data_IF_819194604002
#
_entry.id   IF_819194604002
#
_cell.length_a   1.000
_cell.length_b   1.000
_cell.length_c   1.000
_cell.angle_alpha   90.00
_cell.angle_beta   90.00
_cell.angle_gamma   90.00
#
_symmetry.space_group_name_H-M   'P 1'
#
loop_
_entity.id
_entity.type
_entity.pdbx_description
1 polymer ?
#
# COMPACT_ATOMS: atom_id res chain seq x y z
N UNK A 1 -6.80 -55.59 -39.93
CA UNK A 1 -6.15 -54.08 -39.02
C UNK A 1 -6.84 -52.66 -39.16
N UNK A 2 -7.54 -52.52 -38.00
CA UNK A 2 -8.44 -51.58 -37.76
C UNK A 2 -7.98 -50.07 -36.93
N UNK A 3 -8.06 -49.34 -37.89
CA UNK A 3 -7.32 -48.18 -37.68
C UNK A 3 -8.33 -47.17 -36.83
N UNK A 4 -7.54 -46.79 -35.71
CA UNK A 4 -8.68 -46.35 -34.80
C UNK A 4 -8.21 -44.39 -35.14
N UNK A 5 -9.37 -44.31 -35.55
CA UNK A 5 -10.02 -42.56 -35.58
C UNK A 5 -9.61 -41.98 -34.03
N UNK A 6 -8.72 -41.20 -33.32
CA UNK A 6 -8.40 -39.98 -32.54
C UNK A 6 -9.55 -39.40 -33.18
N UNK A 7 -10.78 -38.68 -32.30
CA UNK A 7 -11.99 -37.72 -32.58
C UNK A 7 -10.85 -36.47 -32.56
N UNK A 8 -11.17 -35.64 -33.63
CA UNK A 8 -10.66 -34.36 -33.58
C UNK A 8 -11.57 -33.25 -32.57
N UNK A 9 -12.12 -34.01 -31.74
CA UNK A 9 -13.01 -32.85 -30.69
C UNK A 9 -11.82 -32.58 -29.42
N UNK A 10 -10.62 -33.38 -29.46
CA UNK A 10 -9.78 -33.27 -28.81
C UNK A 10 -8.67 -31.74 -28.64
N UNK A 11 -8.53 -31.29 -30.17
CA UNK A 11 -7.70 -30.11 -29.98
C UNK A 11 -8.53 -29.28 -29.97
N UNK A 12 -9.80 -29.20 -29.98
CA UNK A 12 -10.42 -28.20 -30.35
C UNK A 12 -10.57 -27.38 -29.15
N UNK A 13 -11.38 -28.09 -28.14
CA UNK A 13 -11.34 -28.14 -26.74
C UNK A 13 -10.24 -27.91 -26.07
N UNK A 14 -8.73 -28.02 -26.43
CA UNK A 14 -7.45 -27.98 -25.74
C UNK A 14 -7.05 -26.49 -26.12
N UNK A 15 -7.43 -26.02 -27.04
CA UNK A 15 -7.40 -24.32 -27.69
C UNK A 15 -8.21 -23.86 -26.88
N UNK A 16 -9.46 -24.41 -27.16
CA UNK A 16 -10.40 -23.50 -26.28
C UNK A 16 -10.08 -23.33 -24.41
N UNK A 17 -10.09 -24.47 -24.08
CA UNK A 17 -9.05 -24.35 -22.72
C UNK A 17 -7.66 -23.58 -22.60
N UNK A 18 -7.14 -23.50 -23.52
CA UNK A 18 -5.47 -22.59 -23.37
C UNK A 18 -6.39 -20.66 -24.11
N UNK A 19 -7.25 -20.52 -24.48
CA UNK A 19 -7.32 -19.17 -25.10
C UNK A 19 -8.36 -18.47 -23.86
N UNK A 20 -9.26 -19.25 -23.15
CA UNK A 20 -9.89 -19.07 -21.87
C UNK A 20 -8.31 -19.00 -20.80
N UNK A 21 -7.59 -19.68 -20.31
CA UNK A 21 -6.64 -19.56 -19.46
C UNK A 21 -5.90 -18.15 -19.55
N UNK A 22 -5.80 -17.51 -21.17
CA UNK A 22 -4.77 -16.57 -21.44
C UNK A 22 -5.83 -15.21 -20.86
N UNK A 23 -7.00 -15.39 -21.43
CA UNK A 23 -8.10 -14.36 -21.02
C UNK A 23 -8.22 -14.09 -19.95
N UNK A 24 -8.26 -15.05 -18.34
CA UNK A 24 -8.08 -15.29 -17.47
C UNK A 24 -7.27 -14.59 -16.49
N UNK A 25 -5.84 -14.74 -17.31
CA UNK A 25 -4.85 -14.52 -16.90
C UNK A 25 -4.31 -12.72 -17.26
N UNK A 26 -4.76 -12.22 -18.58
CA UNK A 26 -4.96 -11.34 -19.02
C UNK A 26 -5.88 -10.48 -17.98
N UNK A 27 -6.63 -10.46 -17.72
CA UNK A 27 -8.18 -9.83 -17.17
C UNK A 27 -6.96 -10.06 -15.18
N UNK A 28 -6.79 -10.81 -14.68
CA UNK A 28 -6.27 -10.72 -13.48
C UNK A 28 -5.07 -9.75 -13.39
N UNK A 29 -4.02 -10.06 -14.55
CA UNK A 29 -3.22 -8.63 -14.59
C UNK A 29 -3.62 -7.39 -14.46
N UNK A 30 -4.21 -7.39 -15.66
CA UNK A 30 -5.05 -5.83 -15.68
C UNK A 30 -5.94 -5.04 -14.32
N UNK A 31 -6.29 -6.14 -13.52
CA UNK A 31 -7.20 -6.18 -11.85
C UNK A 31 -5.61 -5.60 -10.90
N UNK A 32 -4.76 -6.49 -11.61
CA UNK A 32 -3.59 -6.19 -10.08
C UNK A 32 -3.21 -4.56 -10.65
N UNK A 33 -3.26 -4.19 -11.75
CA UNK A 33 -2.35 -2.90 -12.30
C UNK A 33 -3.51 -1.68 -11.82
N UNK A 34 -4.49 -2.46 -12.24
CA UNK A 34 -5.81 -0.98 -11.13
C UNK A 34 -5.89 -1.28 -9.91
N UNK A 35 -5.79 -2.04 -9.04
CA UNK A 35 -5.40 -2.14 -7.90
C UNK A 35 -4.11 -1.95 -7.35
N UNK A 36 -2.77 -1.58 -7.91
CA UNK A 36 -1.71 -0.67 -7.31
C UNK A 36 -1.82 0.67 -7.61
N UNK A 37 -2.69 1.04 -8.87
CA UNK A 37 -2.46 2.47 -8.94
C UNK A 37 -4.24 3.37 -8.13
N UNK A 38 -4.91 2.68 -8.00
CA UNK A 38 -5.85 2.89 -6.94
C UNK A 38 -5.66 2.98 -5.38
N UNK A 39 -5.08 1.76 -4.86
CA UNK A 39 -4.80 1.52 -3.67
C UNK A 39 -3.41 2.99 -2.96
N UNK A 40 -2.54 3.22 -4.45
CA UNK A 40 -1.47 3.66 -4.22
C UNK A 40 -1.91 5.40 -4.11
N UNK A 41 -3.27 5.94 -4.61
CA UNK A 41 -3.57 6.88 -4.25
C UNK A 41 -4.79 7.12 -2.83
N UNK A 42 -4.97 5.98 -2.84
CA UNK A 42 -5.48 6.04 -1.22
C UNK A 42 -4.09 6.03 -0.46
N UNK A 43 -3.14 5.77 -0.51
CA UNK A 43 -2.02 5.78 0.33
C UNK A 43 -1.95 7.36 0.39
N UNK A 44 -1.86 8.41 -0.64
CA UNK A 44 -1.89 9.49 -0.97
C UNK A 44 -2.79 9.95 0.16
N UNK A 45 -4.21 10.26 0.20
CA UNK A 45 -4.99 10.29 0.72
C UNK A 45 -4.96 10.45 2.40
N UNK A 46 -4.65 9.15 2.33
CA UNK A 46 -4.10 8.49 3.87
C UNK A 46 -2.58 10.10 4.47
N UNK A 47 -1.99 9.45 3.67
CA UNK A 47 -0.52 10.66 4.22
C UNK A 47 -0.34 11.96 4.22
N UNK A 48 -2.24 12.14 3.49
CA UNK A 48 -2.19 13.93 3.72
C UNK A 48 -2.35 14.22 5.43
N UNK A 49 -2.49 13.10 6.39
CA UNK A 49 -2.94 13.44 7.97
C UNK A 49 -3.83 14.83 8.15
N UNK A 50 -3.78 15.06 9.31
CA UNK A 50 -4.31 16.03 9.71
C UNK A 50 -4.71 17.69 8.81
N UNK A 51 -5.60 18.24 8.98
CA UNK A 51 -5.59 19.51 8.45
C UNK A 51 -4.85 20.22 9.26
N UNK A 52 -4.18 21.36 8.64
CA UNK A 52 -3.29 22.41 9.25
C UNK A 52 -3.93 23.33 10.81
N UNK A 53 -5.01 23.63 10.30
CA UNK A 53 -6.05 23.72 11.60
C UNK A 53 -6.44 22.77 12.48
N UNK A 54 -6.49 21.47 12.31
CA UNK A 54 -7.15 20.26 13.06
C UNK A 54 -5.91 19.92 14.45
N UNK A 55 -6.75 19.74 15.10
CA UNK A 55 -6.04 19.61 16.94
C UNK A 55 -5.69 18.52 16.77
N UNK A 56 -6.96 17.79 16.25
CA UNK A 56 -7.30 16.00 16.13
C UNK A 56 -6.64 15.55 15.08
N UNK A 57 -5.43 14.69 15.40
CA UNK A 57 -5.24 13.20 14.17
C UNK A 57 -6.26 12.77 13.69
N UNK A 58 -6.31 12.54 12.24
CA UNK A 58 -7.44 11.54 12.04
C UNK A 58 -7.32 10.11 12.29
N UNK A 59 -6.71 9.76 12.78
CA UNK A 59 -6.40 8.42 13.10
C UNK A 59 -7.27 8.47 14.74
N UNK A 60 -7.11 9.20 15.54
CA UNK A 60 -8.32 9.49 15.92
C UNK A 60 -9.67 9.32 16.54
N UNK A 61 -10.07 9.35 15.22
CA UNK A 61 -11.33 10.15 14.36
C UNK A 61 -11.98 11.13 14.25
N UNK A 62 -13.03 11.74 13.99
CA UNK A 62 -13.67 12.52 13.36
C UNK A 62 -13.37 14.29 15.11
N UNK A 63 -13.17 15.26 14.70
CA UNK A 63 -13.21 16.22 15.84
C UNK A 63 -14.43 16.59 16.04
N UNK A 64 -15.04 16.51 17.38
CA UNK A 64 -16.75 16.79 17.60
C UNK A 64 -16.76 18.43 17.94
N UNK A 65 -16.17 18.79 18.22
CA UNK A 65 -15.65 20.38 18.70
C UNK A 65 -15.46 21.28 17.45
N UNK A 66 -15.13 21.27 16.48
CA UNK A 66 -13.91 21.56 15.41
C UNK A 66 -14.45 21.29 13.54
N UNK A 67 -15.05 21.66 12.98
CA UNK A 67 -14.91 20.97 11.10
C UNK A 67 -15.81 19.20 11.61
N UNK A 68 -16.58 19.42 11.66
CA UNK A 68 -17.06 18.07 12.35
C UNK A 68 -17.19 17.23 11.03
N UNK A 69 -17.59 18.29 9.83
CA UNK A 69 -17.87 16.78 8.55
C UNK A 69 -16.80 17.12 7.96
N UNK A 70 -15.60 17.92 7.91
CA UNK A 70 -14.18 17.85 7.18
C UNK A 70 -13.35 16.54 7.62
N UNK A 71 -13.35 16.46 9.48
CA UNK A 71 -12.64 15.67 10.25
C UNK A 71 -13.11 14.57 9.96
N UNK A 72 -14.77 14.33 9.61
CA UNK A 72 -15.31 12.97 9.56
C UNK A 72 -14.30 12.50 8.18
N UNK A 73 -15.14 13.26 7.52
CA UNK A 73 -14.04 12.41 5.93
C UNK A 73 -12.90 12.05 5.96
N UNK A 74 -11.83 13.00 6.46
CA UNK A 74 -10.64 12.70 6.62
C UNK A 74 -10.42 11.60 7.38
N UNK A 75 -10.60 11.36 8.67
CA UNK A 75 -10.82 10.12 9.43
C UNK A 75 -11.38 8.89 8.48
N UNK A 76 -12.43 9.03 8.04
CA UNK A 76 -13.29 8.43 7.07
C UNK A 76 -11.98 7.44 6.25
N UNK A 77 -11.78 8.10 5.15
CA UNK A 77 -10.83 7.92 4.29
C UNK A 77 -9.39 7.38 4.80
N UNK A 78 -9.39 7.68 5.91
CA UNK A 78 -7.78 7.15 6.34
C UNK A 78 -8.12 5.63 6.56
N UNK A 79 -9.18 5.62 7.54
CA UNK A 79 -9.51 3.98 8.08
C UNK A 79 -10.11 3.45 6.91
N UNK A 80 -10.73 3.68 6.09
CA UNK A 80 -10.77 2.81 4.47
C UNK A 80 -9.89 2.48 3.97
N UNK A 81 -8.74 3.42 3.69
CA UNK A 81 -7.73 2.44 2.98
C UNK A 81 -6.63 2.34 3.74
N UNK A 82 -6.54 1.92 5.18
CA UNK A 82 -6.08 1.26 6.11
C UNK A 82 -6.07 -0.56 5.27
N UNK A 83 -7.05 -0.65 4.77
CA UNK A 83 -6.96 -1.70 3.85
C UNK A 83 -6.00 -1.86 2.66
N UNK A 84 -5.34 -0.85 1.96
CA UNK A 84 -4.50 -0.90 0.91
C UNK A 84 -3.23 -1.62 0.92
N UNK A 85 -2.33 -1.32 2.15
CA UNK A 85 -1.43 -1.87 2.10
C UNK A 85 -1.01 -3.20 2.13
N UNK A 86 -2.78 -4.03 3.75
CA UNK A 86 -2.95 -5.38 3.36
C UNK A 86 -3.34 -6.00 2.01
N UNK A 87 -3.86 -5.50 0.99
CA UNK A 87 -4.48 -5.78 0.08
C UNK A 87 -2.66 -5.81 -1.00
N UNK A 88 -2.10 -4.97 -1.08
CA UNK A 88 -0.69 -4.86 -1.66
C UNK A 88 -0.15 -6.18 -1.09
N UNK A 89 0.32 -6.10 -0.12
CA UNK A 89 0.68 -7.08 0.72
C UNK A 89 0.11 -8.76 0.03
N UNK A 90 -0.68 -9.00 0.09
CA UNK A 90 -1.80 -10.33 -0.32
C UNK A 90 -1.72 -10.49 -1.50
N UNK A 91 -1.63 -9.22 -2.42
CA UNK A 91 -1.13 -9.36 -3.81
C UNK A 91 0.17 -10.16 -4.38
N UNK A 92 1.38 -9.13 -3.50
CA UNK A 92 2.39 -9.70 -3.17
C UNK A 92 2.98 -11.32 -3.39
N UNK A 93 2.28 -11.29 -1.82
CA UNK A 93 2.48 -12.55 -1.82
C UNK A 93 1.75 -13.84 -2.86
N UNK A 94 0.49 -13.57 -3.36
CA UNK A 94 -0.16 -14.37 -4.63
C UNK A 94 0.74 -14.25 -5.72
N UNK A 95 1.69 -13.40 -5.94
CA UNK A 95 2.53 -13.25 -7.07
C UNK A 95 3.96 -13.68 -6.90
N UNK A 96 4.63 -13.57 -5.26
CA UNK A 96 5.63 -14.36 -5.29
C UNK A 96 5.70 -15.59 -5.19
N UNK A 97 4.80 -16.57 -4.51
CA UNK A 97 4.50 -18.01 -5.05
C UNK A 97 3.60 -18.22 -6.09
N UNK A 98 3.65 -17.89 -7.41
CA UNK A 98 3.10 -18.00 -8.27
C UNK A 98 4.37 -18.76 -8.98
N UNK A 99 4.74 -19.91 -8.93
CA UNK A 99 6.01 -20.52 -9.57
C UNK A 99 5.38 -22.30 -9.46
N UNK A 100 5.81 -22.72 -10.76
CA UNK A 100 5.22 -24.67 -11.03
C UNK A 100 6.38 -25.48 -10.48
N UNK A 101 7.50 -25.26 -10.66
CA UNK A 101 8.64 -25.63 -10.47
C UNK A 101 9.91 -25.56 -9.63
N UNK A 102 10.56 -26.34 -8.94
CA UNK A 102 11.99 -26.01 -8.35
C UNK A 102 11.83 -24.37 -7.11
N UNK A 103 11.12 -24.88 -6.32
CA UNK A 103 10.40 -23.52 -5.84
C UNK A 103 11.95 -22.94 -4.75
N UNK A 104 12.78 -23.56 -4.41
CA UNK A 104 14.03 -22.65 -3.87
C UNK A 104 14.87 -22.19 -4.66
N UNK A 105 14.75 -22.27 -6.69
CA UNK A 105 15.52 -22.13 -7.35
C UNK A 105 14.82 -20.35 -7.67
N UNK A 106 13.50 -20.73 -7.54
CA UNK A 106 12.64 -19.42 -8.05
C UNK A 106 12.48 -18.26 -6.94
N UNK A 107 12.51 -18.86 -5.86
CA UNK A 107 12.68 -17.94 -4.46
C UNK A 107 13.81 -17.22 -4.74
N UNK A 108 15.02 -17.67 -4.79
CA UNK A 108 16.48 -17.53 -4.14
C UNK A 108 16.11 -16.26 -5.71
N UNK A 109 15.77 -16.75 -6.86
CA UNK A 109 15.93 -15.62 -8.01
C UNK A 109 15.10 -14.38 -7.82
N UNK A 110 13.78 -14.50 -7.01
CA UNK A 110 12.90 -13.39 -7.09
C UNK A 110 13.54 -13.06 -5.91
N UNK A 111 13.91 -13.33 -4.69
CA UNK A 111 14.81 -12.68 -3.81
C UNK A 111 15.89 -11.59 -4.24
N UNK A 112 16.51 -11.83 -5.24
CA UNK A 112 17.71 -11.30 -5.71
C UNK A 112 17.25 -10.21 -6.70
N UNK A 113 16.16 -10.17 -7.27
CA UNK A 113 15.67 -9.58 -7.85
C UNK A 113 14.88 -8.37 -7.30
N UNK A 114 14.02 -8.70 -6.37
CA UNK A 114 13.72 -8.09 -5.13
C UNK A 114 14.65 -6.78 -4.51
N UNK A 115 16.49 -7.33 -4.11
CA UNK A 115 17.11 -6.28 -3.87
C UNK A 115 17.05 -5.26 -5.20
N UNK A 116 16.85 -5.17 -6.28
CA UNK A 116 16.80 -4.20 -7.22
C UNK A 116 15.57 -3.14 -7.11
N UNK A 117 14.69 -4.43 -6.93
CA UNK A 117 13.28 -3.30 -7.16
C UNK A 117 12.29 -2.67 -6.21
N UNK A 118 13.15 -3.37 -4.90
CA UNK A 118 12.54 -2.80 -3.85
C UNK A 118 13.70 -1.94 -2.78
N UNK A 119 14.76 -2.52 -2.52
CA UNK A 119 15.66 -2.15 -1.49
C UNK A 119 16.04 -1.17 -2.07
N UNK A 120 16.86 -1.31 -3.38
CA UNK A 120 17.47 0.27 -4.34
C UNK A 120 16.85 1.18 -4.05
N UNK A 121 15.48 1.20 -5.06
CA UNK A 121 15.06 2.67 -4.35
C UNK A 121 14.71 3.16 -3.34
N UNK A 122 14.46 2.09 -2.36
CA UNK A 122 14.30 2.65 -0.65
C UNK A 122 15.34 3.27 -0.28
N UNK A 123 16.35 2.50 -0.54
CA UNK A 123 17.72 3.84 0.08
C UNK A 123 17.85 4.67 -1.23
N UNK A 124 17.63 4.61 -2.18
CA UNK A 124 18.09 6.26 -3.17
C UNK A 124 16.70 7.25 -2.83
N UNK A 125 15.40 6.86 -2.39
CA UNK A 125 14.22 7.68 -2.42
C UNK A 125 14.55 8.34 -0.44
N UNK A 126 15.12 7.28 0.31
CA UNK A 126 15.57 8.24 1.20
C UNK A 126 16.85 8.95 1.68
N UNK A 127 17.45 8.61 0.86
CA UNK A 127 18.96 9.33 0.83
C UNK A 127 18.54 10.82 -0.24
N UNK A 128 17.73 10.89 -0.73
CA UNK A 128 16.98 12.27 -1.22
C UNK A 128 16.05 13.01 -0.59
N UNK A 129 15.28 12.20 0.46
CA UNK A 129 14.44 12.77 1.24
C UNK A 129 15.27 13.34 2.55
N UNK A 130 16.51 12.62 3.06
CA UNK A 130 17.88 12.82 3.66
C UNK A 130 18.27 14.45 3.65
N UNK A 131 18.40 14.39 2.15
CA UNK A 131 19.53 15.57 1.69
C UNK A 131 18.30 16.82 1.17
N UNK A 132 16.79 16.67 1.30
CA UNK A 132 15.91 17.71 1.27
C UNK A 132 15.68 17.99 2.74
N UNK A 133 15.44 16.96 3.44
CA UNK A 133 15.53 17.51 5.10
C UNK A 133 16.66 18.30 5.57
N UNK A 134 18.20 17.92 5.22
CA UNK A 134 19.41 18.28 5.87
C UNK A 134 19.18 20.25 5.19
N UNK A 135 18.99 20.09 3.42
CA UNK A 135 18.86 21.27 2.82
C UNK A 135 17.57 22.16 3.90
N UNK A 136 16.34 21.91 3.75
CA UNK A 136 15.55 22.38 4.27
C UNK A 136 15.87 22.90 6.02
N UNK A 137 16.36 22.46 6.89
CA UNK A 137 17.28 22.39 8.37
C UNK A 137 18.11 24.07 7.75
N UNK A 138 19.14 23.69 6.59
CA UNK A 138 20.02 25.27 6.72
C UNK A 138 19.04 26.25 6.09
N UNK A 139 18.18 26.04 5.14
CA UNK A 139 17.66 27.40 5.04
C UNK A 139 16.40 28.01 5.72
N UNK A 140 15.79 27.18 6.51
CA UNK A 140 14.78 27.40 7.46
C UNK A 140 14.71 26.50 8.89
N UNK A 141 15.95 26.34 9.54
CA UNK A 141 16.07 25.48 10.86
C UNK A 141 14.86 25.87 11.89
N UNK A 142 13.94 26.39 11.54
CA UNK A 142 12.83 26.47 12.72
C UNK A 142 11.38 26.05 11.97
N UNK A 143 11.67 25.71 10.49
CA UNK A 143 10.29 25.12 9.77
C UNK A 143 9.20 24.31 10.65
N UNK A 144 8.11 24.25 10.53
CA UNK A 144 7.63 23.26 11.06
C UNK A 144 7.82 22.01 9.89
N UNK A 145 7.43 22.57 8.82
CA UNK A 145 8.16 21.24 7.64
C UNK A 145 9.12 20.49 8.19
N UNK A 146 10.28 20.38 8.78
CA UNK A 146 10.84 19.64 9.71
C UNK A 146 10.64 18.55 10.29
N UNK A 147 9.30 18.90 10.65
CA UNK A 147 8.81 17.93 11.83
C UNK A 147 7.91 16.40 10.85
N UNK A 148 8.01 16.69 10.07
CA UNK A 148 7.15 15.24 9.34
C UNK A 148 8.31 14.51 8.97
N UNK A 149 9.80 14.70 8.92
CA UNK A 149 10.99 14.08 8.97
C UNK A 149 11.38 13.20 9.97
N UNK A 150 10.95 13.06 11.27
CA UNK A 150 11.49 12.96 12.09
C UNK A 150 12.85 12.72 12.59
N UNK A 151 13.53 13.62 12.30
CA UNK A 151 15.26 13.81 12.31
C UNK A 151 15.49 14.37 13.48
N UNK A 152 15.83 13.73 14.50
CA UNK A 152 17.18 14.95 15.35
C UNK A 152 18.28 14.84 14.85
N UNK A 153 18.18 16.54 14.68
CA UNK A 153 19.50 17.28 13.97
C UNK A 153 20.91 17.09 14.81
N UNK A 154 20.34 17.24 16.09
CA UNK A 154 21.27 17.49 17.00
C UNK A 154 22.20 16.56 17.44
N UNK A 155 21.46 15.49 17.55
CA UNK A 155 22.16 13.89 17.70
C UNK A 155 22.66 12.92 16.34
N UNK A 156 22.82 13.80 15.11
CA UNK A 156 22.58 13.20 14.38
C UNK A 156 23.76 13.01 13.20
N UNK A 157 24.19 11.40 13.62
CA UNK A 157 25.94 10.35 13.44
C UNK A 157 25.39 9.74 12.50
N UNK A 158 26.42 9.03 12.08
CA UNK A 158 26.41 8.11 11.08
C UNK A 158 25.59 6.90 11.09
N UNK A 159 25.08 6.65 12.18
CA UNK A 159 24.16 5.49 12.23
C UNK A 159 22.77 6.17 12.54
N UNK A 160 22.73 6.56 12.90
CA UNK A 160 21.49 7.91 12.56
C UNK A 160 20.92 8.05 11.13
N UNK A 161 22.17 7.87 10.36
CA UNK A 161 21.75 8.25 8.98
C UNK A 161 21.21 7.04 8.42
N UNK A 162 22.01 5.69 8.74
CA UNK A 162 22.04 4.47 8.20
C UNK A 162 20.74 3.71 8.43
N UNK A 163 19.89 4.42 9.83
CA UNK A 163 18.97 4.16 10.47
C UNK A 163 17.71 4.74 9.86
N UNK A 164 18.18 6.23 9.32
CA UNK A 164 17.16 6.90 8.82
C UNK A 164 16.62 6.75 7.48
N UNK A 165 17.90 5.85 6.51
CA UNK A 165 17.98 5.60 5.38
C UNK A 165 17.02 3.55 5.09
N UNK A 166 17.31 2.84 6.08
CA UNK A 166 17.31 1.33 6.21
C UNK A 166 15.84 1.02 7.14
N UNK A 167 15.78 2.28 7.81
CA UNK A 167 14.43 2.16 8.85
C UNK A 167 14.66 1.21 9.87
N UNK A 168 16.06 0.58 10.42
CA UNK A 168 16.21 -0.68 11.27
C UNK A 168 15.60 -0.58 12.25
N UNK A 169 15.54 0.69 13.35
CA UNK A 169 14.83 0.70 14.66
C UNK A 169 13.74 1.89 14.63
N UNK A 170 13.46 2.43 13.61
CA UNK A 170 12.57 3.47 13.54
C UNK A 170 11.61 3.20 12.39
N UNK A 171 10.92 3.95 11.56
CA UNK A 171 10.69 4.66 10.53
C UNK A 171 12.09 5.22 9.93
N UNK A 172 11.87 4.73 8.77
CA UNK A 172 12.53 5.15 7.06
C UNK A 172 12.43 6.67 7.36
N UNK A 173 13.25 7.57 6.73
CA UNK A 173 13.26 9.13 6.63
C UNK A 173 11.65 9.48 5.85
N UNK A 174 12.08 8.94 4.81
CA UNK A 174 10.69 8.50 3.81
C UNK A 174 9.48 8.00 4.48
N UNK A 175 8.91 8.29 5.29
CA UNK A 175 8.23 6.93 6.36
C UNK A 175 7.43 6.13 5.85
N UNK A 176 6.87 6.53 4.49
CA UNK A 176 6.22 5.79 3.73
C UNK A 176 6.50 4.03 2.97
N UNK A 177 8.04 4.59 3.30
CA UNK A 177 8.73 3.53 3.12
C UNK A 177 8.85 2.84 3.89
N UNK A 178 8.53 2.42 5.15
CA UNK A 178 7.78 1.16 6.03
C UNK A 178 7.49 0.40 5.62
N UNK A 179 5.98 0.22 4.25
CA UNK A 179 5.94 -0.89 3.60
C UNK A 179 6.84 -1.21 2.98
N UNK A 180 7.66 -1.08 2.03
CA UNK A 180 8.66 -1.40 0.88
C UNK A 180 9.73 -1.99 1.70
N UNK A 181 10.09 -1.32 2.79
CA UNK A 181 10.99 -2.37 3.50
C UNK A 181 10.37 -3.63 4.28
N UNK A 182 9.64 -3.38 4.98
CA UNK A 182 8.59 -4.59 5.49
C UNK A 182 8.23 -5.81 4.33
N UNK A 183 7.95 -5.47 3.20
CA UNK A 183 7.62 -6.49 1.98
C UNK A 183 9.64 -6.57 1.39
N UNK A 184 10.27 -5.96 1.60
CA UNK A 184 11.77 -6.59 1.21
C UNK A 184 12.14 -7.69 2.39
N UNK A 185 11.90 -7.19 3.45
CA UNK A 185 12.01 -8.05 4.88
C UNK A 185 11.14 -9.41 4.97
N UNK A 186 10.16 -9.26 4.86
CA UNK A 186 9.09 -10.55 4.09
C UNK A 186 9.65 -11.41 3.00
N UNK A 187 10.02 -11.06 1.80
CA UNK A 187 10.68 -11.58 0.78
C UNK A 187 12.16 -12.13 1.42
N UNK A 188 13.01 -11.40 2.01
CA UNK A 188 13.97 -12.53 2.98
C UNK A 188 13.78 -13.50 3.49
N UNK A 189 12.53 -12.98 4.22
CA UNK A 189 12.25 -14.74 5.26
C UNK A 189 11.30 -15.67 4.60
N UNK A 190 11.00 -15.41 3.39
CA UNK A 190 9.94 -16.18 2.69
C UNK A 190 10.58 -18.03 2.13
N UNK A 191 11.72 -18.42 2.41
CA UNK A 191 11.95 -19.66 2.39
C UNK A 191 11.47 -20.60 3.92
N UNK A 192 11.50 -19.54 5.26
CA UNK A 192 10.84 -19.79 6.22
C UNK A 192 9.07 -19.97 6.00
N UNK A 193 8.60 -18.97 5.16
CA UNK A 193 7.44 -19.00 4.94
C UNK A 193 7.07 -20.48 4.23
N UNK A 194 7.81 -20.68 3.20
CA UNK A 194 7.52 -21.64 2.16
C UNK A 194 7.66 -22.60 3.07
N UNK A 195 8.31 -23.51 3.50
CA UNK A 195 8.66 -24.01 5.20
C UNK A 195 6.66 -24.28 5.84
N UNK A 196 6.20 -23.23 6.29
CA UNK A 196 5.38 -23.34 6.75
C UNK A 196 4.11 -23.12 5.76
N UNK A 197 3.94 -22.76 4.89
CA UNK A 197 3.10 -22.83 3.95
C UNK A 197 2.75 -24.48 3.80
N UNK A 198 4.17 -25.13 3.57
CA UNK A 198 4.16 -26.32 3.35
C UNK A 198 3.85 -27.33 4.15
N UNK A 199 3.65 -27.42 5.08
CA UNK A 199 4.00 -28.43 6.68
C UNK A 199 2.87 -28.40 7.37
N UNK A 200 2.46 -26.78 7.43
CA UNK A 200 1.68 -26.75 8.09
C UNK A 200 1.08 -25.14 8.37
N UNK A 201 0.21 -25.44 6.96
CA UNK A 201 -0.60 -23.98 6.48
C UNK A 201 -1.00 -23.22 7.14
N UNK A 202 -2.22 -23.76 7.84
CA UNK A 202 -3.16 -23.31 8.46
C UNK A 202 -2.70 -22.75 9.78
N UNK A 203 -1.85 -23.58 10.58
CA UNK A 203 -1.22 -23.25 11.81
C UNK A 203 -0.30 -21.96 11.95
N UNK A 204 0.20 -21.93 10.20
CA UNK A 204 1.12 -20.21 10.06
C UNK A 204 0.33 -19.49 9.95
N UNK A 205 -0.51 -19.95 9.30
CA UNK A 205 -1.71 -18.19 8.87
C UNK A 205 -2.26 -17.86 10.55
N UNK A 206 -2.95 -18.67 11.23
CA UNK A 206 -3.26 -18.50 12.60
C UNK A 206 -1.92 -18.07 13.43
N UNK A 207 -0.94 -18.72 13.83
CA UNK A 207 -0.09 -18.02 14.51
C UNK A 207 0.78 -16.37 14.23
N UNK A 208 1.13 -16.51 12.68
CA UNK A 208 0.74 -15.09 12.01
C UNK A 208 -0.37 -14.31 12.43
N UNK A 209 -1.24 -14.37 11.98
CA UNK A 209 -2.75 -13.96 12.14
C UNK A 209 -2.00 -13.35 13.83
N UNK A 210 -2.53 -14.12 14.94
CA UNK A 210 -2.17 -13.75 16.27
C UNK A 210 -0.80 -12.66 16.20
N UNK A 211 0.35 -12.91 15.78
CA UNK A 211 0.95 -12.06 15.98
C UNK A 211 0.51 -10.43 15.46
N UNK A 212 -0.05 -10.53 14.31
CA UNK A 212 -0.67 -9.69 13.52
C UNK A 212 -1.61 -8.41 14.89
N UNK A 213 -2.34 -9.24 15.31
CA UNK A 213 -3.80 -9.07 16.00
C UNK A 213 -3.05 -8.05 17.43
N UNK A 214 -2.22 -9.07 17.84
CA UNK A 214 -1.32 -8.91 19.07
C UNK A 214 -0.49 -7.72 19.05
N UNK A 215 0.05 -7.18 17.51
CA UNK A 215 0.86 -6.05 17.44
C UNK A 215 2.09 -6.39 17.67
N UNK A 216 2.23 -7.49 17.40
CA UNK A 216 3.80 -8.14 17.77
C UNK A 216 5.07 -8.08 16.58
N UNK A 217 6.17 -7.31 16.70
CA UNK A 217 7.19 -6.63 15.72
C UNK A 217 8.47 -7.59 15.62
N UNK A 218 7.96 -8.95 15.77
CA UNK A 218 9.15 -10.06 15.56
C UNK A 218 10.62 -9.54 16.62
N UNK A 219 10.57 -8.68 17.44
CA UNK A 219 11.56 -8.27 17.99
C UNK A 219 12.32 -7.06 17.24
N UNK A 220 11.60 -5.62 16.63
CA UNK A 220 11.98 -5.00 15.84
C UNK A 220 12.16 -5.16 14.23
N UNK A 221 12.07 -7.01 14.09
CA UNK A 221 12.12 -7.45 13.10
C UNK A 221 11.15 -6.59 11.63
N UNK A 222 10.14 -6.66 12.20
CA UNK A 222 9.09 -5.53 11.29
C UNK A 222 8.71 -4.63 11.85
N UNK A 223 8.89 -3.44 10.66
CA UNK A 223 7.83 -2.51 11.71
C UNK A 223 6.59 -2.61 12.51
N UNK A 224 5.45 -3.91 11.22
CA UNK A 224 4.06 -3.85 11.03
C UNK A 224 4.15 -5.37 10.63
N UNK A 225 3.74 -6.03 11.72
CA UNK A 225 3.34 -7.51 11.19
C UNK A 225 2.35 -7.64 10.09
N UNK A 226 1.43 -6.54 9.13
CA UNK A 226 0.54 -6.58 8.74
C UNK A 226 1.12 -7.33 7.08
N UNK A 227 2.09 -6.69 7.05
CA UNK A 227 2.73 -6.88 5.45
C UNK A 227 2.97 -8.47 5.32
N UNK A 228 4.02 -8.95 6.60
CA UNK A 228 4.06 -10.40 6.91
C UNK A 228 2.72 -11.82 7.08
N UNK A 229 2.12 -10.92 7.42
CA UNK A 229 0.60 -11.93 7.60
C UNK A 229 -0.18 -11.72 6.09
N UNK A 230 -0.24 -10.57 6.04
CA UNK A 230 -1.56 -10.78 4.48
C UNK A 230 -0.39 -11.15 3.08
N UNK A 231 0.76 -11.16 3.14
CA UNK A 231 1.73 -11.57 2.28
C UNK A 231 1.65 -13.54 2.46
N UNK A 232 1.48 -14.08 3.40
CA UNK A 232 1.40 -15.63 3.37
C UNK A 232 -0.31 -15.47 3.93
N UNK A 233 -0.99 -14.72 3.98
CA UNK A 233 -2.23 -15.12 3.18
C UNK A 233 -2.69 -15.05 1.44
N UNK A 234 -1.31 -14.57 0.54
CA UNK A 234 -1.76 -14.29 -0.71
C UNK A 234 -1.37 -15.13 -1.11
N UNK A 235 0.07 -16.01 -0.18
CA UNK A 235 0.71 -17.02 -0.91
C UNK A 235 0.02 -18.65 -0.65
N UNK A 236 -1.00 -18.40 0.44
CA UNK A 236 -1.49 -19.54 0.83
C UNK A 236 -2.61 -20.08 0.16
N UNK A 237 -3.57 -18.46 -0.76
CA UNK A 237 -4.54 -18.56 -1.53
C UNK A 237 -4.18 -18.80 -2.77
N UNK A 238 -2.88 -18.85 -3.37
CA UNK A 238 -1.74 -18.97 -4.54
C UNK A 238 -1.60 -20.17 -4.70
N UNK A 239 -1.20 -20.78 -3.55
CA UNK A 239 -1.07 -22.39 -3.30
C UNK A 239 -2.35 -23.40 -3.35
N UNK A 240 -2.88 -22.91 -2.31
CA UNK A 240 -4.20 -24.01 -2.49
C UNK A 240 -5.22 -23.77 -3.75
N UNK A 241 -4.57 -22.84 -4.94
CA UNK A 241 -5.82 -22.27 -6.13
C UNK A 241 -6.59 -21.90 -5.74
N UNK A 242 -7.20 -20.97 -4.94
CA UNK A 242 -8.07 -20.28 -4.58
C UNK A 242 -8.33 -19.19 -5.75
N UNK A 243 -9.38 -19.07 -6.68
CA UNK A 243 -9.57 -18.22 -7.23
C UNK A 243 -9.98 -16.75 -6.97
N UNK A 244 -9.37 -16.03 -7.54
CA UNK A 244 -9.43 -14.74 -6.78
C UNK A 244 -10.52 -13.40 -7.19
N UNK A 245 -11.90 -14.49 -7.54
CA UNK A 245 -12.69 -13.69 -7.71
C UNK A 245 -14.01 -13.70 -6.93
N UNK A 246 -14.09 -12.31 -6.89
CA UNK A 246 -15.65 -12.31 -6.03
C UNK A 246 -16.56 -11.53 -6.67
N UNK A 247 -18.04 -12.20 -6.56
CA UNK A 247 -19.07 -11.75 -7.54
C UNK A 247 -19.27 -10.24 -7.22
N UNK A 248 -20.04 -9.57 -8.15
CA UNK A 248 -20.34 -8.21 -7.48
C UNK A 248 -21.00 -8.02 -6.44
N UNK A 249 -22.41 -8.91 -6.49
CA UNK A 249 -23.37 -8.75 -5.00
C UNK A 249 -22.66 -8.12 -4.14
N UNK A 250 -22.02 -9.85 -3.79
CA UNK A 250 -21.15 -9.79 -2.35
C UNK A 250 -20.02 -8.58 -2.54
N UNK A 251 -19.43 -8.16 -3.49
CA UNK A 251 -18.57 -7.09 -3.35
C UNK A 251 -19.09 -5.93 -2.74
N UNK A 252 -20.59 -5.53 -3.61
CA UNK A 252 -21.36 -4.19 -3.42
C UNK A 252 -21.79 -4.32 -1.50
N UNK A 253 -21.97 -5.70 -0.72
CA UNK A 253 -22.82 -6.17 0.43
C UNK A 253 -21.22 -5.72 1.27
N UNK A 254 -19.95 -6.68 0.74
CA UNK A 254 -18.93 -6.12 1.56
C UNK A 254 -18.53 -4.62 1.41
N UNK A 255 -18.47 -3.94 0.51
CA UNK A 255 -18.15 -3.06 0.49
C UNK A 255 -19.15 -1.94 1.17
N UNK A 256 -20.43 -2.19 1.69
CA UNK A 256 -21.21 -1.69 2.49
C UNK A 256 -20.74 -1.90 4.10
N UNK A 257 -20.55 -3.05 4.29
CA UNK A 257 -20.44 -3.27 5.67
C UNK A 257 -18.94 -2.48 6.04
N UNK A 258 -18.06 -2.76 5.04
CA UNK A 258 -16.78 -2.55 5.14
C UNK A 258 -16.78 -0.28 5.76
N UNK A 259 -17.42 0.00 4.46
CA UNK A 259 -17.81 1.58 4.87
C UNK A 259 -18.64 1.81 6.09
N UNK A 260 -19.45 1.25 6.71
CA UNK A 260 -20.35 0.98 7.91
C UNK A 260 -19.26 1.21 9.08
N UNK A 261 -18.35 0.16 8.57
CA UNK A 261 -17.37 -0.47 9.91
C UNK A 261 -16.63 1.46 10.21
N UNK A 262 -16.05 1.62 8.75
CA UNK A 262 -14.76 2.78 9.34
C UNK A 262 -15.84 3.99 9.68
N UNK A 263 -16.64 3.98 9.00
CA UNK A 263 -17.91 5.60 9.25
C UNK A 263 -17.97 5.35 10.86
N UNK A 264 -18.24 4.21 11.86
CA UNK A 264 -18.32 3.92 12.97
C UNK A 264 -16.81 3.96 13.71
N UNK A 265 -15.86 3.76 13.39
CA UNK A 265 -14.54 4.12 13.55
C UNK A 265 -14.40 5.42 13.59
N UNK A 266 -14.49 6.17 12.32
CA UNK A 266 -14.78 7.66 12.17
C UNK A 266 -15.63 8.50 13.56
N UNK A 267 -16.23 7.95 13.27
CA UNK A 267 -17.56 8.46 14.59
C UNK A 267 -17.03 7.70 15.85
N UNK A 268 -15.87 7.08 16.49
CA UNK A 268 -15.73 6.57 17.40
C UNK A 268 -15.68 7.75 18.53
N UNK A 269 -15.65 8.64 18.37
CA UNK A 269 -15.16 9.91 19.62
C UNK A 269 -16.07 10.44 20.38
N UNK A 270 -17.29 9.94 19.55
CA UNK A 270 -18.76 10.58 20.31
C UNK A 270 -19.29 9.23 22.04
N UNK A 271 -18.51 8.26 21.70
CA UNK A 271 -18.73 7.28 22.57
C UNK A 271 -17.44 6.87 23.19
N UNK A 272 -16.08 7.26 22.56
CA UNK A 272 -14.78 6.81 23.26
C UNK A 272 -14.01 7.87 23.09
N UNK A 273 -13.05 7.93 24.34
CA UNK A 273 -12.48 9.05 24.33
C UNK A 273 -10.67 7.89 23.82
N UNK A 274 -10.52 8.43 22.55
CA UNK A 274 -8.98 7.93 22.23
C UNK A 274 -7.53 8.25 22.69
N UNK A 275 -7.45 9.06 23.65
CA UNK A 275 -6.66 9.66 24.47
C UNK A 275 -6.45 8.66 25.36
N UNK A 276 -7.24 7.88 25.83
CA UNK A 276 -7.24 7.21 26.91
C UNK A 276 -6.54 5.35 26.02
N UNK A 277 -5.46 4.77 27.18
CA UNK A 277 -5.28 3.99 26.16
C UNK A 277 -5.46 2.60 25.99
N UNK A 278 -6.43 1.89 26.72
CA UNK A 278 -7.13 1.20 26.73
C UNK A 278 -8.36 1.00 25.86
N UNK A 279 -9.05 2.58 25.57
CA UNK A 279 -10.50 2.53 24.41
C UNK A 279 -9.45 2.70 23.41
N UNK A 280 -8.55 3.32 23.25
CA UNK A 280 -7.31 3.62 22.06
C UNK A 280 -7.14 1.93 21.36
N UNK A 281 -6.77 1.04 22.50
CA UNK A 281 -6.31 -0.29 21.88
C UNK A 281 -7.16 -1.27 21.37
N UNK A 282 -7.91 -1.01 21.87
CA UNK A 282 -9.88 -1.57 21.49
C UNK A 282 -9.76 -0.91 20.22
N UNK A 283 -10.03 0.45 20.03
CA UNK A 283 -10.50 0.99 18.65
C UNK A 283 -9.50 0.65 17.54
N UNK A 284 -7.90 -0.03 17.74
CA UNK A 284 -7.27 -0.19 16.72
C UNK A 284 -7.19 -1.66 16.92
N UNK A 285 -7.75 -2.83 17.97
CA UNK A 285 -8.13 -3.79 17.35
C UNK A 285 -9.35 -4.40 16.25
N UNK A 286 -10.30 -3.40 16.86
CA UNK A 286 -11.70 -3.01 16.03
C UNK A 286 -11.24 -2.97 14.44
N UNK A 287 -10.55 -2.17 14.26
CA UNK A 287 -9.91 -1.29 13.05
C UNK A 287 -8.69 -2.82 12.26
N UNK A 288 -8.19 -3.11 13.33
CA UNK A 288 -7.67 -4.39 12.60
C UNK A 288 -8.18 -5.88 12.17
N UNK A 289 -9.40 -5.59 13.13
CA UNK A 289 -10.57 -6.92 12.85
C UNK A 289 -10.99 -6.56 11.39
N UNK A 290 -10.79 -5.04 11.25
CA UNK A 290 -12.23 -4.94 9.94
C UNK A 290 -11.11 -5.02 8.96
N UNK A 291 -10.30 -5.15 8.66
CA UNK A 291 -8.92 -4.97 7.19
C UNK A 291 -9.03 -5.68 6.61
N UNK A 292 -9.00 -7.84 6.87
CA UNK A 292 -9.74 -8.56 6.11
C UNK A 292 -10.26 -8.46 5.20
N UNK A 293 -11.83 -8.15 5.91
CA UNK A 293 -12.90 -7.56 5.03
C UNK A 293 -12.82 -6.41 3.95
N UNK A 294 -11.84 -5.46 4.08
CA UNK A 294 -11.67 -4.42 3.20
C UNK A 294 -10.97 -4.79 2.38
N UNK A 295 -9.63 -5.65 1.91
CA UNK A 295 -9.24 -6.55 1.29
C UNK A 295 -9.90 -7.46 0.42
N UNK A 296 -11.04 -7.92 0.79
CA UNK A 296 -12.29 -8.56 -0.14
C UNK A 296 -12.78 -7.78 -0.97
N UNK A 297 -13.21 -6.73 -0.25
CA UNK A 297 -14.15 -5.35 -0.75
C UNK A 297 -13.52 -4.63 -1.70
N UNK A 298 -12.01 -4.21 -1.61
CA UNK A 298 -11.11 -3.23 -2.44
C UNK A 298 -10.93 -4.23 -3.69
N UNK A 299 -10.50 -5.30 -3.21
CA UNK A 299 -10.36 -6.33 -4.20
C UNK A 299 -11.43 -6.20 -5.53
N UNK A 300 -12.91 -7.21 -4.77
CA UNK A 300 -13.96 -7.19 -5.48
C UNK A 300 -14.28 -5.85 -6.12
N UNK A 301 -13.98 -4.36 -5.69
CA UNK A 301 -14.05 -3.35 -6.67
C UNK A 301 -13.34 -3.11 -7.74
N UNK A 302 -11.80 -3.68 -7.81
CA UNK A 302 -10.93 -3.52 -8.16
C UNK A 302 -11.16 -4.52 -9.98
N UNK A 303 -11.43 -6.05 -9.65
CA UNK A 303 -11.95 -6.76 -10.45
C UNK A 303 -12.96 -6.15 -11.13
N UNK A 304 -14.17 -5.59 -10.33
CA UNK A 304 -14.84 -4.68 -11.15
C UNK A 304 -14.84 -3.35 -12.14
N UNK A 305 -13.90 -2.56 -11.61
CA UNK A 305 -13.62 -1.14 -12.30
C UNK A 305 -12.31 -1.63 -13.03
N UNK A 306 -11.55 -2.54 -13.45
CA UNK A 306 -10.86 -3.79 -14.24
C UNK A 306 -11.26 -4.10 -15.79
N UNK A 307 -13.04 -3.93 -15.45
CA UNK A 307 -13.58 -4.67 -16.72
C UNK A 307 -14.14 -3.52 -17.50
N UNK A 308 -13.93 -2.48 -16.98
CA UNK A 308 -14.62 -0.95 -17.64
C UNK A 308 -13.07 0.00 -18.82
N UNK A 309 -13.66 0.51 -19.31
CA UNK A 309 -13.24 1.79 -19.69
C UNK A 309 -11.91 2.57 -19.36
N UNK A 310 -12.65 2.92 -17.88
CA UNK A 310 -11.55 3.58 -17.15
C UNK A 310 -10.32 2.76 -16.26
N UNK A 311 -11.23 1.62 -16.12
CA UNK A 311 -10.13 0.53 -15.55
C UNK A 311 -9.16 0.01 -16.33
N UNK A 312 -9.40 0.22 -17.85
CA UNK A 312 -8.57 0.14 -18.81
C UNK A 312 -7.42 1.38 -19.10
N UNK A 313 -7.97 2.20 -18.92
CA UNK A 313 -7.29 3.59 -18.79
C UNK A 313 -5.93 3.31 -17.65
N UNK A 314 -6.83 3.22 -16.54
CA UNK A 314 -6.17 3.22 -15.39
C UNK A 314 -5.06 2.44 -15.09
N UNK A 315 -5.27 1.22 -15.77
CA UNK A 315 -4.47 -0.06 -15.95
C UNK A 315 -2.85 0.03 -16.92
N UNK A 316 -2.75 1.14 -17.40
CA UNK A 316 -1.94 1.30 -18.41
C UNK A 316 -0.81 2.50 -16.81
N UNK A 317 -1.70 3.11 -16.41
CA UNK A 317 -0.68 3.77 -15.02
C UNK A 317 0.11 2.95 -14.28
N UNK A 318 -0.49 1.31 -14.37
CA UNK A 318 0.65 0.64 -13.05
C UNK A 318 1.72 0.76 -12.69
N UNK A 319 2.72 0.78 -13.54
CA UNK A 319 4.08 1.38 -13.84
C UNK A 319 4.60 2.37 -12.87
N UNK A 320 3.59 3.40 -13.24
CA UNK A 320 3.70 4.67 -12.51
C UNK A 320 3.37 4.74 -10.55
N UNK A 321 2.77 3.66 -10.48
CA UNK A 321 2.12 3.37 -8.95
C UNK A 321 3.15 3.51 -8.00
N UNK A 322 4.38 2.51 -8.39
CA UNK A 322 5.37 2.50 -7.07
C UNK A 322 5.92 3.86 -7.50
N UNK A 323 6.42 4.81 -8.33
CA UNK A 323 6.77 6.33 -8.57
C UNK A 323 5.90 7.13 -7.69
N UNK A 324 4.89 6.89 -7.85
CA UNK A 324 3.49 7.68 -6.89
C UNK A 324 3.98 7.54 -5.60
N UNK A 325 3.77 5.85 -5.31
CA UNK A 325 4.42 5.80 -3.61
C UNK A 325 5.17 5.92 -3.13
N UNK A 326 6.69 6.37 -4.02
CA UNK A 326 8.13 6.73 -3.96
C UNK A 326 8.15 8.24 -3.64
N UNK A 327 7.15 9.27 -4.25
CA UNK A 327 7.59 10.39 -4.62
C UNK A 327 6.31 11.21 -3.74
N UNK A 328 5.08 10.65 -3.35
CA UNK A 328 4.41 11.35 -2.60
C UNK A 328 4.57 11.92 -0.93
N UNK A 329 5.40 11.33 -0.65
CA UNK A 329 5.95 12.35 0.47
C UNK A 329 7.66 12.30 0.18
N UNK A 330 8.27 13.86 0.11
CA UNK A 330 8.03 14.45 0.78
C UNK A 330 6.39 15.50 0.37
N UNK A 331 6.40 15.61 -1.10
CA UNK A 331 5.49 16.48 -1.76
C UNK A 331 3.86 16.52 -1.06
N UNK A 332 3.51 15.81 -0.46
CA UNK A 332 1.86 15.70 0.00
C UNK A 332 2.28 17.15 0.97
N UNK A 333 3.25 17.04 1.80
CA UNK A 333 3.43 18.45 3.23
C UNK A 333 3.92 19.45 2.07
N UNK A 334 4.53 19.59 1.09
CA UNK A 334 4.77 20.68 0.93
C UNK A 334 3.65 21.90 0.13
N UNK A 335 2.69 20.69 -0.81
CA UNK A 335 1.61 20.83 -1.49
C UNK A 335 0.58 21.58 -0.64
N UNK A 336 -0.17 20.87 0.43
CA UNK A 336 -0.68 21.11 1.50
C UNK A 336 -0.41 21.85 2.21
N UNK A 337 0.64 22.57 2.78
CA UNK A 337 0.95 23.94 3.58
C UNK A 337 1.15 24.66 2.63
N UNK A 338 1.51 24.78 1.15
CA UNK A 338 1.67 26.19 0.18
C UNK A 338 0.00 26.28 0.33
N UNK A 339 -0.85 25.03 -0.28
CA UNK A 339 -2.42 25.37 -1.25
C UNK A 339 -2.90 25.92 0.53
N UNK A 340 -2.98 25.48 1.62
CA UNK A 340 -3.04 26.11 2.80
C UNK A 340 -2.58 28.52 2.81
N UNK A 341 -1.48 28.18 2.66
CA UNK A 341 -0.87 29.81 2.57
C UNK A 341 -1.82 30.49 1.81
N UNK A 342 -2.21 29.76 0.47
CA UNK A 342 -3.06 30.49 -0.75
C UNK A 342 -4.24 30.70 -0.43
N UNK A 343 -4.49 29.64 0.01
CA UNK A 343 -6.08 29.38 0.00
C UNK A 343 -6.23 28.94 1.23
N UNK A 344 -6.29 30.00 2.41
CA UNK A 344 -6.93 29.05 3.79
C UNK A 344 -8.75 28.75 3.75
N UNK A 345 -8.61 27.31 4.65
CA UNK A 345 -10.13 26.58 4.54
C UNK A 345 -10.54 26.49 5.66
N UNK A 346 -11.26 27.84 5.95
CA UNK A 346 -12.11 27.99 7.33
C UNK A 346 -13.62 27.11 7.50
N UNK A 347 -13.90 26.30 6.11
CA UNK A 347 -15.28 25.56 6.00
C UNK A 347 -14.98 24.76 5.76
N UNK A 348 -15.87 23.59 6.18
CA UNK A 348 -16.03 21.97 6.00
C UNK A 348 -15.99 21.68 4.78
N UNK A 349 -16.75 22.34 3.73
CA UNK A 349 -15.98 22.67 2.32
C UNK A 349 -15.23 22.67 1.58
N UNK A 350 -14.66 23.81 2.15
CA UNK A 350 -13.42 24.47 1.42
C UNK A 350 -12.44 23.48 2.58
N UNK A 351 -12.66 22.97 2.98
CA UNK A 351 -11.45 22.04 4.01
C UNK A 351 -11.06 20.62 3.15
N UNK A 352 -12.96 19.97 3.03
CA UNK A 352 -12.71 18.90 1.81
C UNK A 352 -12.08 18.89 0.60
N UNK A 353 -12.49 20.32 -0.04
CA UNK A 353 -11.73 20.85 -1.14
C UNK A 353 -10.10 20.92 -1.40
N UNK A 354 -9.53 20.86 -0.17
CA UNK A 354 -8.35 21.44 -0.09
C UNK A 354 -7.70 20.01 0.01
N UNK A 355 -8.53 19.04 0.41
CA UNK A 355 -7.92 17.80 1.00
C UNK A 355 -7.48 17.03 -0.83
N UNK A 356 -8.99 16.99 -0.84
CA UNK A 356 -8.89 16.35 -2.37
C UNK A 356 -8.21 17.77 -3.57
N UNK A 357 -7.73 18.38 -3.84
CA UNK A 357 -7.13 19.32 -4.26
C UNK A 357 -5.28 19.18 -4.00
N UNK A 358 -5.11 18.79 -2.82
CA UNK A 358 -3.61 18.64 -2.11
C UNK A 358 -3.17 17.10 -2.47
N UNK A 359 -3.99 16.15 -2.64
CA UNK A 359 -3.94 14.74 -3.11
C UNK A 359 -4.02 14.77 -4.89
N UNK A 360 -4.58 15.55 -5.93
CA UNK A 360 -4.67 15.25 -6.80
C UNK A 360 -3.59 16.58 -7.68
N UNK A 361 -2.67 17.36 -7.10
CA UNK A 361 -1.89 17.83 -7.19
C UNK A 361 -0.52 17.56 -7.34
N UNK A 362 -0.81 16.67 -5.86
CA UNK A 362 0.14 15.74 -5.69
C UNK A 362 0.60 14.54 -6.39
N UNK A 363 -0.17 14.10 -6.75
CA UNK A 363 -0.46 13.32 -8.12
C UNK A 363 -0.37 14.06 -9.42
N UNK A 364 -0.53 14.87 -9.68
CA UNK A 364 0.16 15.64 -11.04
C UNK A 364 1.07 15.69 -11.13
N UNK A 365 1.84 16.44 -9.68
CA UNK A 365 3.34 16.92 -9.63
C UNK A 365 4.14 15.63 -10.02
N UNK A 366 3.62 13.99 -9.02
CA UNK A 366 4.17 13.22 -8.85
C UNK A 366 4.56 12.81 -10.47
N UNK A 367 3.25 12.45 -11.02
CA UNK A 367 2.86 11.96 -12.98
C UNK A 367 3.89 13.30 -13.35
N UNK A 368 4.22 14.46 -13.68
CA UNK A 368 5.07 15.82 -14.36
C UNK A 368 6.64 15.27 -14.06
N UNK A 369 6.48 14.70 -12.39
CA UNK A 369 8.18 14.25 -12.52
C UNK A 369 8.54 13.00 -12.95
N UNK A 370 7.71 12.11 -12.61
CA UNK A 370 7.84 10.65 -13.97
C UNK A 370 8.02 11.32 -15.09
N UNK A 371 7.21 11.39 -15.66
CA UNK A 371 7.54 12.15 -17.20
C UNK A 371 8.55 12.58 -17.55
N UNK A 372 9.08 13.68 -17.02
CA UNK A 372 10.08 14.43 -16.81
C UNK A 372 11.51 13.66 -16.96
N UNK A 373 11.38 12.88 -15.80
CA UNK A 373 12.96 12.06 -15.27
C UNK A 373 12.84 11.08 -16.86
N UNK A 374 11.49 10.39 -17.26
CA UNK A 374 11.56 9.27 -18.04
C UNK A 374 12.07 9.96 -19.21
N UNK A 375 11.54 10.94 -19.76
CA UNK A 375 12.16 11.70 -20.90
C UNK A 375 13.54 11.97 -20.76
N UNK A 376 14.53 12.77 -19.93
CA UNK A 376 15.65 12.68 -19.64
C UNK A 376 16.30 11.59 -19.35
N UNK A 377 16.34 10.80 -19.12
CA UNK A 377 16.87 9.27 -18.45
C UNK A 377 16.23 8.22 -18.27
N UNK A 378 15.51 7.46 -19.01
CA UNK A 378 14.71 6.45 -18.75
C UNK A 378 15.26 5.45 -17.70
N UNK A 379 16.69 5.71 -18.10
CA UNK A 379 17.43 4.31 -16.80
C UNK A 379 17.55 5.27 -15.35
N UNK A 380 17.08 6.44 -15.52
CA UNK A 380 17.08 6.88 -13.97
C UNK A 380 15.63 6.91 -13.43
N UNK A 381 14.87 7.01 -14.24
CA UNK A 381 12.86 6.47 -14.23
C UNK A 381 13.21 4.81 -13.62
N UNK A 382 13.58 4.29 -14.23
CA UNK A 382 13.58 2.87 -14.41
C UNK A 382 14.62 2.48 -12.50
N UNK A 383 15.57 3.38 -11.76
CA UNK A 383 15.94 3.02 -10.68
C UNK A 383 15.45 3.56 -9.63
N UNK A 384 14.65 4.69 -9.77
CA UNK A 384 13.56 5.35 -8.76
C UNK A 384 11.86 4.25 -8.74
N UNK A 385 12.02 3.98 -9.89
CA UNK A 385 10.53 3.04 -9.76
C UNK A 385 10.78 1.67 -9.63
N UNK A 386 12.18 1.53 -9.55
CA UNK A 386 12.18 -0.20 -8.98
C UNK A 386 12.33 -1.27 -10.32
N UNK A 387 12.42 -0.69 -11.38
CA UNK A 387 12.60 -1.44 -12.42
C UNK A 387 11.30 -1.29 -13.65
N UNK A 388 10.47 -0.65 -13.30
CA UNK A 388 9.36 -0.49 -14.05
C UNK A 388 9.54 0.44 -15.01
N UNK A 389 8.58 0.63 -16.12
CA UNK A 389 8.46 1.26 -16.65
C UNK A 389 7.16 2.20 -16.86
N UNK A 390 7.46 3.69 -17.48
CA UNK A 390 6.46 4.50 -17.60
C UNK A 390 5.83 4.13 -18.88
N UNK A 391 4.41 3.73 -19.35
CA UNK A 391 3.95 3.49 -20.44
C UNK A 391 4.03 4.60 -21.67
#
# INVERSE_FOLDING_TARGET
MTVIQVPAASAAGQMQGTLNRTADAAELSGTIEVARVVLVIGLVFLHYFAYPNSRVPPFEGFDPNQHQVATFVNSFVLFFFFSAVPLLSTISGWLFFGFAARPWEAMRKRIRKRGSSLLLPLIVWNLGALAIAFALRAVAPTSSLLGPFGIDFAGFGLWEGIDAVLGLTRLPVAFQFWFVRDLFVTVLVSPLLWLMLRHAPLLGAAALGLAWLADFNFFGLFIRADVLFFFYLGALARLRGVEPRVGWNATKLLLLIYAVLMALRALAPLAFDPSQPDQREMLDLFTRLARPLGVVACWGLCLRLATTAWGESIARYGGFAFFLHAAHFPLIIFVKFALWRLVPAETDAWMIAHYVASVAMTVSLAALAAAVIFRISPRLYGLLAGGRRLV
#
